data_IF_474307995669
#
_entry.id   IF_474307995669
#
_cell.length_a   1.000
_cell.length_b   1.000
_cell.length_c   1.000
_cell.angle_alpha   90.00
_cell.angle_beta   90.00
_cell.angle_gamma   90.00
#
_symmetry.space_group_name_H-M   'P 1'
#
loop_
_entity.id
_entity.type
_entity.pdbx_description
1 polymer ?
#
# COMPACT_ATOMS: atom_id res chain seq x y z
N UNK A 1 -6.27 3.39 -1.65
CA UNK A 1 -5.28 2.63 -1.63
C UNK A 1 -4.89 1.75 -2.95
N UNK A 2 -3.89 1.93 -2.97
CA UNK A 2 -3.15 0.26 -4.22
C UNK A 2 -2.62 -1.20 -3.53
N UNK A 3 -3.65 -1.74 -3.94
CA UNK A 3 -3.69 -3.24 -3.19
C UNK A 3 -2.92 -4.20 -4.61
N UNK A 4 -2.32 -4.91 -3.58
CA UNK A 4 -1.39 -6.19 -4.51
C UNK A 4 -1.03 -7.53 -3.85
N UNK A 5 -1.03 -8.42 -4.31
CA UNK A 5 -0.27 -9.59 -3.61
C UNK A 5 0.70 -10.55 -4.76
N UNK A 6 1.41 -11.42 -4.29
CA UNK A 6 1.08 -12.69 -5.10
C UNK A 6 0.69 -14.20 -5.31
N UNK A 7 0.45 -14.61 -6.26
CA UNK A 7 -0.48 -15.33 -6.47
C UNK A 7 -0.11 -16.92 -5.31
N UNK A 8 -0.85 -17.20 -4.36
CA UNK A 8 -0.32 -18.45 -3.91
C UNK A 8 -0.40 -17.84 -2.69
N UNK A 9 -0.24 -16.56 -2.34
CA UNK A 9 -0.20 -15.60 -1.21
C UNK A 9 -0.99 -15.64 -0.16
N UNK A 10 -1.14 -15.79 1.10
CA UNK A 10 -2.34 -16.08 2.07
C UNK A 10 -2.46 -14.17 2.58
N UNK A 11 -1.29 -13.47 1.88
CA UNK A 11 -2.04 -11.76 1.99
C UNK A 11 -1.67 -11.21 1.19
N UNK A 12 -2.33 -9.42 1.69
CA UNK A 12 -2.21 -8.62 0.38
C UNK A 12 -1.38 -7.23 1.31
N UNK A 13 -0.51 -6.96 0.21
CA UNK A 13 -0.16 -5.80 0.39
C UNK A 13 -0.96 -4.78 -0.06
N UNK A 14 -0.90 -3.12 0.98
CA UNK A 14 -1.40 -2.18 0.63
C UNK A 14 -0.76 -1.06 0.96
N UNK A 15 -0.90 -0.14 -0.21
CA UNK A 15 -0.36 1.16 0.00
C UNK A 15 -0.83 2.22 -0.27
N UNK A 16 -1.01 3.34 0.23
CA UNK A 16 -1.99 4.78 0.51
C UNK A 16 -1.48 5.45 -0.80
N UNK A 17 -2.09 5.59 -1.92
CA UNK A 17 -2.24 6.21 -3.01
C UNK A 17 -1.54 7.75 -2.88
N UNK A 18 -1.02 8.49 -3.70
CA UNK A 18 -0.28 9.84 -3.22
C UNK A 18 -1.64 10.75 -3.66
N UNK A 19 -2.53 10.26 -4.56
CA UNK A 19 -3.95 11.28 -4.77
C UNK A 19 -5.24 9.85 -4.59
N UNK A 20 -6.18 10.80 -4.12
CA UNK A 20 -7.39 10.36 -3.87
C UNK A 20 -8.11 10.89 -4.97
N UNK A 21 -9.34 10.06 -5.17
CA UNK A 21 -10.46 10.28 -6.06
C UNK A 21 -11.07 11.25 -5.70
N UNK A 22 -11.30 12.63 -6.73
CA UNK A 22 -11.88 13.91 -6.49
C UNK A 22 -12.92 14.00 -5.40
N UNK A 23 -14.19 12.44 -5.51
CA UNK A 23 -15.40 12.91 -4.50
C UNK A 23 -14.69 12.62 -3.07
N UNK A 24 -13.54 12.02 -2.65
CA UNK A 24 -13.22 11.37 -1.48
C UNK A 24 -11.99 12.54 -0.81
N UNK A 25 -12.74 13.56 0.12
CA UNK A 25 -11.68 14.27 0.74
C UNK A 25 -11.61 13.29 2.25
N UNK A 26 -10.59 13.15 1.95
CA UNK A 26 -9.62 12.21 2.84
C UNK A 26 -8.01 12.41 2.78
N UNK A 27 -7.22 12.66 3.64
CA UNK A 27 -5.65 13.04 3.99
C UNK A 27 -5.21 11.17 3.81
N UNK A 28 -4.30 11.13 3.42
CA UNK A 28 -3.25 10.04 3.89
C UNK A 28 -3.05 9.57 5.47
N UNK A 29 -2.75 11.29 6.27
CA UNK A 29 -2.90 10.95 7.88
C UNK A 29 -3.99 10.33 8.16
N UNK A 30 -5.01 11.08 7.65
CA UNK A 30 -6.75 10.48 8.04
C UNK A 30 -6.49 8.78 7.79
N UNK A 31 -6.26 8.33 6.71
CA UNK A 31 -6.11 7.20 6.13
C UNK A 31 -5.65 6.20 7.42
N UNK A 32 -4.25 6.51 7.79
CA UNK A 32 -3.29 6.16 8.65
C UNK A 32 -4.15 5.91 10.29
N UNK A 33 -4.34 7.17 10.43
CA UNK A 33 -5.27 6.94 11.48
C UNK A 33 -6.20 6.26 11.76
N UNK A 34 -6.97 5.66 10.94
CA UNK A 34 -7.84 4.52 10.75
C UNK A 34 -7.36 3.34 11.01
N UNK A 35 -5.81 2.75 10.17
CA UNK A 35 -5.36 1.85 10.21
C UNK A 35 -4.58 1.58 11.62
N UNK A 36 -4.56 3.06 12.40
CA UNK A 36 -3.77 2.69 13.72
C UNK A 36 -5.08 2.59 14.68
N UNK A 37 -6.14 3.29 14.77
CA UNK A 37 -7.06 3.00 15.36
C UNK A 37 -8.01 1.15 15.61
N UNK A 38 -7.77 0.83 14.33
CA UNK A 38 -8.40 -0.43 14.05
C UNK A 38 -6.80 -1.42 14.80
N UNK A 39 -6.15 -1.23 14.77
CA UNK A 39 -4.80 -2.19 15.18
C UNK A 39 -4.94 -1.69 16.72
N UNK A 40 -5.16 -0.84 17.13
CA UNK A 40 -5.66 -0.21 19.03
C UNK A 40 -6.65 -1.07 19.81
N UNK A 41 -7.57 -1.04 18.85
CA UNK A 41 -8.96 -1.40 19.17
C UNK A 41 -9.20 -2.96 19.08
N UNK A 42 -10.19 -3.41 19.64
CA UNK A 42 -10.64 -5.20 19.94
C UNK A 42 -11.72 -4.84 18.47
N UNK A 43 -10.76 -5.92 17.83
CA UNK A 43 -11.48 -5.81 16.06
C UNK A 43 -12.56 -7.12 16.50
N UNK A 44 -12.92 -7.71 17.38
CA UNK A 44 -13.93 -8.49 17.49
C UNK A 44 -13.97 -10.11 16.67
N UNK A 45 -13.08 -10.30 15.61
CA UNK A 45 -13.10 -10.84 14.70
C UNK A 45 -13.67 -10.62 13.09
N UNK A 46 -14.09 -9.13 13.41
CA UNK A 46 -14.96 -8.39 12.67
C UNK A 46 -13.83 -7.43 11.38
N UNK A 47 -12.46 -7.13 12.00
CA UNK A 47 -11.59 -6.41 11.28
C UNK A 47 -9.72 -7.17 11.29
N UNK A 48 -9.51 -7.05 10.28
CA UNK A 48 -8.48 -7.85 10.04
C UNK A 48 -7.00 -6.96 10.43
N UNK A 49 -6.58 -8.19 10.84
CA UNK A 49 -4.59 -7.36 11.22
C UNK A 49 -4.27 -6.52 10.59
N UNK A 50 -3.42 -5.91 10.46
CA UNK A 50 -2.44 -4.71 10.00
C UNK A 50 -1.23 -4.61 10.38
N UNK A 51 0.07 -5.26 9.59
CA UNK A 51 1.47 -4.85 9.55
C UNK A 51 1.65 -3.58 8.92
N UNK A 52 2.81 -2.97 9.86
CA UNK A 52 2.86 -1.64 8.70
C UNK A 52 4.28 -2.14 8.79
N UNK A 53 4.77 -1.75 7.82
CA UNK A 53 6.05 -1.34 7.01
C UNK A 53 6.83 0.06 6.84
N UNK A 54 7.81 0.31 6.56
CA UNK A 54 8.47 1.66 5.99
C UNK A 54 9.03 1.05 5.37
N UNK A 55 9.88 1.39 4.21
CA UNK A 55 10.91 1.55 3.29
C UNK A 55 10.92 -0.35 2.76
N UNK A 56 9.90 -0.96 2.36
CA UNK A 56 9.48 -2.35 2.08
C UNK A 56 10.33 -2.46 0.67
N UNK A 57 11.04 -3.56 0.93
CA UNK A 57 11.98 -4.12 -0.08
C UNK A 57 11.33 -4.52 -0.98
N UNK A 58 11.48 -4.64 -2.63
CA UNK A 58 10.80 -5.76 -3.62
C UNK A 58 11.67 -5.58 -4.52
N UNK A 59 12.07 -6.58 -4.86
CA UNK A 59 13.08 -6.83 -6.29
C UNK A 59 11.93 -6.79 -7.41
N UNK A 60 12.61 -5.77 -8.31
CA UNK A 60 12.08 -5.62 -9.53
C UNK A 60 11.51 -6.78 -10.61
N UNK A 61 12.39 -7.85 -10.74
CA UNK A 61 11.61 -8.99 -11.27
C UNK A 61 10.73 -9.86 -10.94
N UNK A 62 9.96 -9.48 -9.03
CA UNK A 62 9.17 -9.73 -9.08
C UNK A 62 8.04 -8.96 -9.15
N UNK A 63 8.00 -7.70 -9.87
CA UNK A 63 6.86 -6.81 -10.18
C UNK A 63 6.41 -7.04 -11.58
N UNK A 64 4.97 -7.38 -11.64
CA UNK A 64 4.52 -7.33 -13.04
C UNK A 64 4.71 -5.89 -13.95
N UNK A 65 4.73 -6.09 -15.59
CA UNK A 65 4.93 -4.73 -15.84
C UNK A 65 3.81 -4.01 -15.66
N UNK A 66 2.75 -4.37 -15.41
CA UNK A 66 1.22 -3.82 -14.97
C UNK A 66 1.28 -3.08 -13.53
N UNK A 67 1.69 -4.09 -13.10
CA UNK A 67 1.73 -3.42 -11.51
C UNK A 67 2.64 -2.50 -11.03
N UNK A 68 3.71 -2.27 -11.86
CA UNK A 68 4.91 -1.67 -11.99
C UNK A 68 4.52 -0.26 -12.43
N UNK A 69 3.66 0.03 -13.85
CA UNK A 69 3.07 1.05 -14.32
C UNK A 69 2.47 1.60 -13.56
N UNK A 70 1.08 0.88 -12.13
CA UNK A 70 0.09 1.36 -11.38
C UNK A 70 0.93 1.64 -10.19
N UNK A 71 2.02 1.51 -9.86
CA UNK A 71 2.50 2.14 -8.85
C UNK A 71 3.14 3.30 -9.13
N UNK A 72 3.93 3.52 -10.24
CA UNK A 72 4.33 4.54 -10.86
C UNK A 72 3.46 5.86 -10.79
N UNK A 73 1.88 5.67 -11.12
CA UNK A 73 1.02 6.10 -11.51
C UNK A 73 0.57 6.94 -9.88
N UNK A 74 0.19 5.98 -9.53
CA UNK A 74 -0.77 6.40 -8.50
C UNK A 74 0.03 5.95 -6.59
N UNK A 75 1.46 5.65 -6.75
CA UNK A 75 2.44 5.98 -5.41
C UNK A 75 3.66 6.12 -5.65
N UNK A 76 3.61 7.30 -6.77
CA UNK A 76 5.27 7.58 -7.09
C UNK A 76 5.90 8.14 -6.13
N UNK A 77 5.45 9.09 -5.55
CA UNK A 77 6.06 10.06 -4.16
C UNK A 77 6.76 8.58 -2.91
N UNK A 78 5.51 7.21 -3.11
CA UNK A 78 6.33 6.46 -1.75
C UNK A 78 6.55 5.47 -2.41
N UNK A 79 7.29 5.41 -3.77
CA UNK A 79 8.21 4.47 -4.65
C UNK A 79 9.44 5.07 -4.61
N UNK A 80 10.68 5.18 -3.42
CA UNK A 80 11.97 5.66 -3.87
C UNK A 80 12.92 5.43 -4.63
N UNK A 81 13.11 4.34 -5.04
CA UNK A 81 14.15 3.76 -5.74
C UNK A 81 13.50 2.64 -6.82
N UNK A 82 12.77 2.92 -8.08
CA UNK A 82 12.69 1.68 -9.07
C UNK A 82 13.81 2.10 -10.36
N UNK A 83 14.63 3.24 -10.24
CA UNK A 83 15.59 4.00 -10.77
C UNK A 83 17.21 3.85 -10.17
N UNK A 84 17.30 2.61 -9.46
CA UNK A 84 18.74 2.54 -9.22
C UNK A 84 19.15 1.51 -10.75
N UNK A 85 20.07 2.04 -11.06
CA UNK A 85 21.06 1.11 -12.43
C UNK A 85 21.12 -0.04 -12.51
N UNK A 86 20.06 -0.30 -13.93
CA UNK A 86 20.81 -1.08 -14.94
C UNK A 86 20.70 -0.75 -16.02
#
# INVERSE_FOLDING_TARGET
>A
MLVFTLPGFDRVFKVIKDKFAPQKEMSAAHVRACYQLVKEHDRVGRMADTQEFENFVLEKRHISPALMELLLQEAAEKSPILVSRL
#
